data_IF_865313538889
#
_entry.id   IF_865313538889
#
_cell.length_a   1.000
_cell.length_b   1.000
_cell.length_c   1.000
_cell.angle_alpha   90.00
_cell.angle_beta   90.00
_cell.angle_gamma   90.00
#
_symmetry.space_group_name_H-M   'P 1'
#
loop_
_entity.id
_entity.type
_entity.pdbx_description
1 polymer ?
#
# COMPACT_ATOMS: atom_id res chain seq x y z
N UNK A 1 -36.02 -60.57 -3.76
CA UNK A 1 -34.95 -59.92 -2.32
C UNK A 1 -33.89 -59.71 -2.92
N UNK A 2 -32.98 -59.18 -3.93
CA UNK A 2 -31.41 -58.16 -3.69
C UNK A 2 -31.82 -57.05 -4.04
N UNK A 3 -31.24 -56.06 -3.23
CA UNK A 3 -31.68 -54.29 -3.92
C UNK A 3 -29.54 -54.42 -4.37
N UNK A 4 -29.86 -53.78 -5.15
CA UNK A 4 -28.93 -52.69 -6.28
C UNK A 4 -28.68 -51.79 -5.34
N UNK A 5 -27.47 -51.33 -4.13
CA UNK A 5 -26.90 -50.15 -3.93
C UNK A 5 -26.15 -49.68 -5.42
N UNK A 6 -26.77 -48.77 -5.84
CA UNK A 6 -25.65 -47.35 -6.26
C UNK A 6 -25.30 -46.59 -5.77
N UNK A 7 -24.06 -46.41 -5.39
CA UNK A 7 -22.88 -45.68 -4.72
C UNK A 7 -22.67 -44.70 -5.64
N UNK A 8 -23.41 -43.79 -5.05
CA UNK A 8 -23.37 -42.46 -5.69
C UNK A 8 -22.14 -41.22 -5.33
N UNK A 9 -20.81 -41.66 -6.42
CA UNK A 9 -19.32 -41.05 -6.04
C UNK A 9 -19.81 -39.46 -6.04
N UNK A 10 -20.12 -38.91 -4.83
CA UNK A 10 -19.47 -37.36 -4.28
C UNK A 10 -18.41 -36.77 -5.34
N UNK A 11 -18.47 -36.34 -6.16
CA UNK A 11 -17.23 -35.69 -7.08
C UNK A 11 -17.41 -33.99 -6.16
N UNK A 12 -16.03 -34.03 -5.51
CA UNK A 12 -15.93 -32.25 -4.63
C UNK A 12 -16.45 -31.09 -5.83
N UNK A 13 -16.93 -30.28 -5.66
CA UNK A 13 -17.25 -28.64 -6.57
C UNK A 13 -15.47 -28.68 -7.19
N UNK A 14 -15.54 -28.85 -8.49
CA UNK A 14 -14.43 -27.81 -8.76
C UNK A 14 -14.00 -26.27 -8.75
N UNK A 15 -14.03 -25.51 -7.90
CA UNK A 15 -13.65 -24.12 -7.85
C UNK A 15 -13.36 -23.75 -8.70
N UNK A 16 -13.79 -23.24 -10.15
CA UNK A 16 -13.10 -22.81 -10.97
C UNK A 16 -12.50 -21.27 -10.29
N UNK A 17 -11.14 -21.01 -10.50
CA UNK A 17 -10.48 -19.56 -10.22
C UNK A 17 -10.60 -19.63 -11.60
N UNK A 18 -11.63 -18.84 -12.12
CA UNK A 18 -10.92 -17.71 -13.04
C UNK A 18 -9.76 -17.12 -13.08
N UNK A 19 -8.60 -17.35 -13.71
CA UNK A 19 -7.22 -16.38 -13.86
C UNK A 19 -7.79 -15.44 -14.66
N UNK A 20 -8.44 -14.55 -14.39
CA UNK A 20 -8.08 -13.02 -14.94
C UNK A 20 -6.92 -12.93 -15.49
N UNK A 21 -6.65 -12.59 -17.11
CA UNK A 21 -5.20 -12.08 -16.99
C UNK A 21 -4.18 -11.80 -16.47
N UNK A 22 -3.16 -12.17 -17.09
CA UNK A 22 -1.77 -11.33 -16.53
C UNK A 22 -1.34 -9.96 -16.73
N UNK A 23 -2.31 -8.87 -16.05
CA UNK A 23 -2.07 -7.79 -15.50
C UNK A 23 -0.93 -7.69 -14.60
N UNK A 24 0.32 -6.89 -14.72
CA UNK A 24 1.18 -6.88 -13.47
C UNK A 24 0.24 -6.55 -12.59
N UNK A 25 0.21 -7.11 -11.10
CA UNK A 25 -0.65 -6.78 -10.09
C UNK A 25 -0.05 -5.98 -9.23
N UNK A 26 1.15 -5.01 -10.00
CA UNK A 26 1.72 -4.20 -8.68
C UNK A 26 2.50 -3.93 -9.77
N UNK A 27 2.06 -1.93 -10.22
CA UNK A 27 2.71 -1.39 -10.92
C UNK A 27 3.63 -1.09 -9.87
N UNK A 28 4.86 -1.43 -9.62
CA UNK A 28 5.84 -1.20 -8.46
C UNK A 28 6.32 0.21 -9.05
N UNK A 29 6.11 1.57 -7.95
CA UNK A 29 6.60 2.82 -8.10
C UNK A 29 8.20 2.50 -8.69
N UNK A 30 8.33 3.10 -9.11
CA UNK A 30 10.34 3.07 -9.65
C UNK A 30 10.91 3.65 -8.25
N UNK A 31 11.84 3.81 -8.01
CA UNK A 31 13.25 4.35 -7.42
C UNK A 31 12.95 5.83 -7.39
N UNK A 32 12.78 6.31 -8.50
CA UNK A 32 12.88 7.89 -8.94
C UNK A 32 11.44 8.55 -8.31
N UNK A 33 9.96 7.90 -8.72
CA UNK A 33 8.91 8.40 -8.52
C UNK A 33 8.50 8.22 -6.96
N UNK A 34 9.18 7.31 -6.20
CA UNK A 34 9.35 7.00 -4.55
C UNK A 34 9.77 7.79 -3.92
N UNK A 35 11.22 8.44 -4.79
CA UNK A 35 11.98 9.59 -3.79
C UNK A 35 11.01 10.88 -4.39
N UNK A 36 10.77 10.87 -5.65
CA UNK A 36 10.01 12.25 -5.77
C UNK A 36 9.22 12.76 -4.74
N UNK A 37 7.82 11.00 -4.66
CA UNK A 37 6.56 11.58 -3.68
C UNK A 37 7.17 11.66 -2.19
N UNK A 38 8.81 11.63 -1.78
CA UNK A 38 8.77 11.52 -0.77
C UNK A 38 8.33 9.80 0.27
N UNK A 39 8.40 8.79 -0.54
CA UNK A 39 7.97 7.45 -0.06
C UNK A 39 8.81 6.81 0.82
N UNK A 40 8.66 6.36 1.76
CA UNK A 40 9.38 5.33 2.31
C UNK A 40 10.30 4.37 1.23
N UNK A 41 11.39 3.64 1.26
CA UNK A 41 11.75 3.20 0.58
C UNK A 41 11.30 1.52 1.25
N UNK A 42 11.18 0.75 0.21
CA UNK A 42 10.55 -0.47 0.28
C UNK A 42 11.73 -1.52 1.32
N UNK A 43 10.79 -1.91 2.20
CA UNK A 43 11.69 -3.31 3.26
C UNK A 43 12.68 -4.47 2.21
N UNK A 44 12.90 -5.24 2.48
CA UNK A 44 13.82 -6.35 2.20
C UNK A 44 12.59 -7.54 2.22
N UNK A 45 12.07 -7.94 1.16
CA UNK A 45 11.49 -8.63 1.22
C UNK A 45 11.62 -10.14 2.34
N UNK A 46 10.84 -10.70 2.72
CA UNK A 46 11.12 -11.43 4.14
C UNK A 46 11.10 -13.32 3.82
N UNK A 47 11.03 -13.25 2.48
CA UNK A 47 11.04 -14.50 1.34
C UNK A 47 11.71 -14.24 0.21
N UNK A 48 12.79 -15.08 -0.02
CA UNK A 48 13.22 -15.16 -1.31
C UNK A 48 12.00 -16.09 -2.65
N UNK A 49 11.49 -16.57 -2.23
CA UNK A 49 10.63 -17.50 -2.77
C UNK A 49 9.27 -16.84 -3.48
N UNK A 50 8.75 -15.43 -2.53
CA UNK A 50 7.29 -15.60 -2.88
C UNK A 50 7.32 -13.92 -2.30
N UNK A 51 6.85 -12.75 -3.44
CA UNK A 51 6.54 -12.03 -2.93
C UNK A 51 4.67 -11.36 -2.96
N UNK A 52 4.00 -12.42 -3.49
CA UNK A 52 2.54 -11.76 -3.49
C UNK A 52 1.87 -13.09 -3.47
N UNK A 53 0.57 -12.77 -3.82
CA UNK A 53 -0.37 -14.26 -2.86
C UNK A 53 -0.34 -15.20 -4.36
N UNK A 54 -0.11 -14.67 -5.70
CA UNK A 54 -0.05 -16.14 -7.08
C UNK A 54 1.53 -16.61 -5.90
N UNK A 55 2.55 -16.19 -6.30
CA UNK A 55 4.00 -16.86 -6.21
C UNK A 55 4.06 -17.63 -4.76
N UNK A 56 3.06 -16.87 -3.41
CA UNK A 56 2.72 -17.61 -2.75
C UNK A 56 2.50 -18.85 -2.94
N UNK A 57 1.14 -19.00 -3.40
CA UNK A 57 0.37 -20.29 -4.09
C UNK A 57 1.51 -21.15 -4.66
N UNK A 58 2.13 -20.51 -6.00
CA UNK A 58 3.00 -21.37 -6.59
C UNK A 58 4.04 -22.19 -5.88
N UNK A 59 4.73 -21.47 -4.48
CA UNK A 59 5.44 -21.85 -3.96
C UNK A 59 5.24 -23.10 -2.85
N UNK A 60 3.76 -22.91 -2.48
CA UNK A 60 3.32 -23.92 -1.20
C UNK A 60 2.86 -24.88 -2.56
N UNK A 61 2.68 -24.71 -3.47
CA UNK A 61 2.32 -26.51 -4.25
C UNK A 61 3.52 -27.21 -4.17
N UNK A 62 4.49 -26.23 -4.85
CA UNK A 62 5.68 -26.58 -4.75
C UNK A 62 6.45 -27.62 -3.88
N UNK A 63 6.48 -26.76 -2.55
CA UNK A 63 6.76 -27.68 -1.07
C UNK A 63 6.07 -28.40 -0.79
N UNK A 64 4.70 -29.02 -0.84
CA UNK A 64 3.46 -29.53 -0.98
C UNK A 64 3.28 -28.49 1.06
N UNK A 65 3.68 -27.59 1.08
CA UNK A 65 3.21 -26.99 2.45
C UNK A 65 1.65 -27.32 2.76
N UNK A 66 1.27 -27.70 3.85
CA UNK A 66 -0.09 -28.17 4.25
C UNK A 66 -0.88 -27.11 4.37
N UNK A 67 -1.94 -26.90 3.32
CA UNK A 67 -3.25 -25.65 3.60
C UNK A 67 -3.71 -25.21 5.44
N UNK A 68 -3.17 -26.36 5.86
CA UNK A 68 -3.96 -26.17 7.57
C UNK A 68 -2.79 -26.28 8.51
N UNK A 69 -1.71 -25.70 8.06
CA UNK A 69 -0.47 -25.00 8.67
C UNK A 69 -0.67 -23.75 9.12
N UNK A 70 -0.36 -23.17 10.74
CA UNK A 70 -0.32 -21.90 10.56
C UNK A 70 0.37 -21.27 9.67
N UNK A 71 1.52 -21.80 8.92
CA UNK A 71 2.81 -20.80 8.45
C UNK A 71 1.34 -20.53 7.06
N UNK A 72 0.94 -21.39 6.21
CA UNK A 72 0.16 -21.45 5.25
C UNK A 72 -0.90 -20.10 5.44
N UNK A 73 -1.96 -20.57 6.85
CA UNK A 73 -3.05 -19.72 6.92
C UNK A 73 -2.58 -18.55 7.20
N UNK A 74 -1.61 -17.97 7.74
CA UNK A 74 -0.93 -16.74 8.05
C UNK A 74 -0.54 -15.75 6.59
N UNK A 75 0.11 -16.87 6.23
CA UNK A 75 1.21 -15.97 5.17
C UNK A 75 -0.06 -15.97 4.02
N UNK A 76 -0.69 -16.59 3.52
CA UNK A 76 -2.03 -16.49 2.73
C UNK A 76 -2.73 -15.12 3.19
N UNK A 77 -3.36 -15.33 4.57
CA UNK A 77 -3.96 -13.95 5.02
C UNK A 77 -3.53 -12.83 5.03
N UNK A 78 -2.00 -12.28 5.05
CA UNK A 78 -1.46 -11.76 4.97
C UNK A 78 -1.08 -10.83 3.90
N UNK A 79 -1.14 -11.90 2.76
CA UNK A 79 -1.48 -11.47 1.31
C UNK A 79 -2.65 -11.09 0.50
N UNK A 80 -3.98 -11.88 1.19
CA UNK A 80 -5.25 -11.25 0.96
C UNK A 80 -5.36 -10.20 1.55
N UNK A 81 -4.85 -9.96 2.44
CA UNK A 81 -4.47 -8.43 3.50
C UNK A 81 -4.62 -7.48 2.26
N UNK A 82 -3.19 -7.43 2.22
CA UNK A 82 -1.94 -6.50 1.44
C UNK A 82 -3.10 -6.52 0.11
N UNK A 83 -3.33 -7.49 -0.62
CA UNK A 83 -4.11 -7.16 -2.20
C UNK A 83 -5.31 -6.52 -1.97
N UNK A 84 -6.24 -6.88 -0.51
CA UNK A 84 -7.88 -6.26 -0.42
C UNK A 84 -7.14 -5.27 -0.09
N UNK A 85 -6.58 -4.63 0.46
CA UNK A 85 -6.80 -3.07 0.91
C UNK A 85 -5.74 -2.14 -0.10
N UNK A 86 -5.40 -2.39 -1.52
CA UNK A 86 -5.27 -1.53 -2.57
C UNK A 86 -6.73 -1.26 -2.63
N UNK A 87 -7.90 -1.64 -2.64
CA UNK A 87 -9.02 -0.77 -3.18
C UNK A 87 -9.70 0.10 -2.12
N UNK A 88 -8.67 0.54 -1.09
CA UNK A 88 -8.76 1.77 -0.38
C UNK A 88 -7.67 2.86 -0.80
N UNK A 89 -6.37 2.43 -1.59
CA UNK A 89 -5.45 3.15 -1.72
C UNK A 89 -4.48 2.77 -0.70
N UNK A 90 -4.42 1.79 0.21
CA UNK A 90 -2.97 1.05 0.39
C UNK A 90 -2.13 0.72 -0.33
N UNK A 91 -0.83 1.09 -0.58
CA UNK A 91 0.45 0.18 -0.65
C UNK A 91 1.16 -0.29 0.33
N UNK A 92 1.12 -1.94 0.42
CA UNK A 92 1.73 -2.48 1.75
C UNK A 92 2.85 -3.64 0.71
N UNK A 93 3.72 -3.57 1.66
CA UNK A 93 5.08 -4.29 1.33
C UNK A 93 4.62 -5.79 2.77
N UNK A 94 4.94 -6.60 2.77
CA UNK A 94 4.88 -7.62 3.78
C UNK A 94 6.22 -7.81 4.20
N UNK A 95 6.84 -7.89 5.93
CA UNK A 95 8.09 -8.13 6.21
C UNK A 95 7.47 -9.23 7.30
N UNK A 96 6.39 -9.73 7.28
CA UNK A 96 6.26 -10.90 8.40
C UNK A 96 6.69 -12.10 8.61
N UNK A 97 7.42 -12.33 9.08
CA UNK A 97 8.50 -13.47 9.43
C UNK A 97 9.28 -13.85 10.93
N UNK A 98 10.29 -14.44 10.86
CA UNK A 98 10.68 -14.38 12.48
C UNK A 98 11.62 -12.97 12.72
N UNK A 99 10.75 -12.52 13.96
CA UNK A 99 11.26 -11.24 14.92
C UNK A 99 11.11 -10.16 13.96
N UNK A 100 9.65 -10.12 13.33
CA UNK A 100 8.87 -8.50 12.82
C UNK A 100 8.20 -7.82 13.79
N UNK A 101 8.44 -7.92 15.04
CA UNK A 101 7.83 -7.66 16.85
C UNK A 101 6.16 -7.81 16.42
N UNK A 102 5.62 -8.32 15.34
CA UNK A 102 4.52 -8.46 15.59
C UNK A 102 3.98 -7.81 14.38
N UNK A 103 4.71 -6.76 13.62
CA UNK A 103 4.09 -6.28 12.30
C UNK A 103 4.17 -7.65 11.48
N UNK A 104 3.30 -7.67 10.03
CA UNK A 104 3.10 -8.48 9.28
C UNK A 104 3.17 -7.47 7.75
N UNK A 105 2.70 -6.65 7.69
CA UNK A 105 2.53 -5.46 6.84
C UNK A 105 2.97 -4.22 6.84
N UNK A 106 4.01 -3.44 6.25
CA UNK A 106 4.42 -1.70 6.44
C UNK A 106 4.09 -1.14 4.99
N UNK A 107 3.68 0.00 5.10
CA UNK A 107 3.67 0.70 3.58
C UNK A 107 2.83 2.27 3.89
N UNK A 108 2.16 2.25 2.97
CA UNK A 108 1.64 4.08 2.66
C UNK A 108 -0.29 3.86 2.10
N UNK A 109 -0.97 4.91 2.80
CA UNK A 109 -2.41 4.77 3.04
C UNK A 109 -2.01 6.65 2.08
N UNK A 110 -2.55 6.43 1.16
CA UNK A 110 -2.61 7.25 -0.06
C UNK A 110 -4.47 7.65 -0.01
N UNK A 111 -4.45 8.70 0.91
CA UNK A 111 -6.13 9.33 1.04
C UNK A 111 -6.44 10.99 0.02
N UNK A 112 -7.30 10.87 -0.48
CA UNK A 112 -7.65 12.31 -1.43
C UNK A 112 -7.09 13.41 -0.49
N UNK A 113 -6.65 14.54 -1.31
CA UNK A 113 -6.62 15.57 -0.69
C UNK A 113 -5.64 15.54 0.10
N UNK A 114 -4.51 14.29 0.41
CA UNK A 114 -3.46 14.57 1.18
C UNK A 114 -2.31 14.28 0.68
N UNK A 115 -1.56 15.69 0.48
CA UNK A 115 -0.17 15.54 -0.36
C UNK A 115 0.68 14.34 0.38
N UNK A 116 0.78 14.02 1.42
CA UNK A 116 1.73 12.93 1.90
C UNK A 116 0.78 11.81 2.28
N UNK A 117 1.34 10.79 1.56
CA UNK A 117 0.36 9.39 2.38
C UNK A 117 0.68 9.13 3.55
N UNK A 118 -0.10 8.73 4.56
CA UNK A 118 -0.12 8.06 5.97
C UNK A 118 0.77 7.06 5.77
N UNK A 119 2.40 7.09 6.56
CA UNK A 119 2.57 5.68 7.10
C UNK A 119 1.55 4.90 7.80
N UNK A 120 1.53 3.32 7.54
CA UNK A 120 1.02 2.91 8.29
C UNK A 120 1.89 1.25 8.41
N UNK A 121 1.68 0.61 8.94
CA UNK A 121 1.88 -0.75 9.76
C UNK A 121 0.68 -1.70 10.18
N UNK A 122 0.57 -2.58 9.65
CA UNK A 122 -0.30 -3.78 9.52
C UNK A 122 -0.18 -4.99 10.03
N UNK A 123 -0.99 -5.25 11.51
CA UNK A 123 -0.97 -6.45 11.71
C UNK A 123 -1.97 -7.51 11.47
N UNK A 124 -1.75 -8.90 10.73
CA UNK A 124 -2.76 -9.34 10.23
C UNK A 124 -3.03 -10.65 11.66
N UNK A 125 -4.26 -10.66 11.81
CA UNK A 125 -4.49 -12.00 12.73
C UNK A 125 -6.01 -12.90 12.04
N UNK A 126 -5.92 -13.98 11.58
CA UNK A 126 -6.54 -14.45 11.17
C UNK A 126 -6.83 -16.12 12.05
N UNK A 127 -7.74 -15.92 12.68
CA UNK A 127 -7.78 -16.65 14.07
C UNK A 127 -8.88 -16.99 13.92
N UNK A 128 -9.31 -18.37 14.78
CA UNK A 128 -10.78 -18.90 14.40
C UNK A 128 -11.47 -18.14 15.52
N UNK A 129 -10.84 -17.77 17.02
CA UNK A 129 -11.75 -17.12 18.36
C UNK A 129 -12.46 -16.03 17.86
N UNK A 130 -12.99 -15.59 18.93
CA UNK A 130 -13.09 -14.11 19.43
C UNK A 130 -11.78 -13.38 19.57
N UNK A 131 -12.00 -12.14 19.10
CA UNK A 131 -10.49 -11.32 19.54
C UNK A 131 -10.83 -10.36 20.69
N UNK A 132 -9.93 -10.08 21.21
CA UNK A 132 -9.80 -9.36 22.65
C UNK A 132 -8.91 -8.30 22.71
N UNK A 133 -9.09 -7.36 23.70
CA UNK A 133 -8.48 -6.14 23.92
C UNK A 133 -7.36 -6.34 24.30
N UNK A 134 -6.46 -7.50 24.34
CA UNK A 134 -5.58 -8.00 24.27
C UNK A 134 -4.43 -7.55 23.07
N UNK A 135 -5.01 -7.37 21.78
CA UNK A 135 -4.60 -7.65 20.69
C UNK A 135 -3.97 -5.97 20.51
N UNK A 136 -5.15 -5.10 20.95
CA UNK A 136 -4.95 -3.60 20.92
C UNK A 136 -3.64 -3.55 21.62
N UNK A 137 -3.32 -3.66 23.01
CA UNK A 137 -2.42 -3.52 23.56
C UNK A 137 -1.08 -4.45 22.68
N UNK A 138 -1.14 -5.59 22.28
CA UNK A 138 0.12 -5.58 21.91
C UNK A 138 0.10 -5.02 20.36
N UNK A 139 -0.43 -4.07 19.38
CA UNK A 139 -0.06 -3.13 18.74
C UNK A 139 0.12 -2.30 18.82
N UNK A 140 0.08 -1.75 20.08
CA UNK A 140 0.39 -0.35 20.71
C UNK A 140 2.07 -0.56 21.21
N UNK A 141 1.91 -1.75 21.09
CA UNK A 141 3.72 -2.16 21.76
C UNK A 141 4.60 -2.09 20.42
N UNK A 142 3.93 -2.24 19.01
CA UNK A 142 4.78 -1.77 18.00
C UNK A 142 4.80 -0.62 17.65
N UNK A 143 4.13 0.06 17.96
CA UNK A 143 4.67 2.08 17.58
C UNK A 143 5.77 2.12 17.71
N UNK A 144 6.60 1.77 18.60
CA UNK A 144 7.84 1.81 18.91
C UNK A 144 9.23 0.98 18.19
N UNK A 145 8.51 -0.03 17.78
CA UNK A 145 9.16 -0.95 16.92
C UNK A 145 9.07 -1.37 15.81
N UNK A 146 8.12 0.30 15.02
CA UNK A 146 8.22 -0.21 13.38
C UNK A 146 9.53 0.16 12.88
N UNK A 147 9.47 -0.20 11.29
CA UNK A 147 10.37 -0.70 10.65
C UNK A 147 11.31 0.92 10.18
N UNK A 148 12.73 1.25 9.91
CA UNK A 148 13.63 2.60 9.46
C UNK A 148 12.30 2.79 8.25
N UNK A 149 12.16 4.35 8.18
CA UNK A 149 11.33 4.75 7.26
C UNK A 149 9.61 4.26 7.68
N UNK A 150 8.87 4.08 8.57
CA UNK A 150 8.05 4.27 9.12
C UNK A 150 8.42 4.49 10.75
N UNK A 151 9.51 5.06 11.45
CA UNK A 151 9.30 5.90 12.64
C UNK A 151 9.05 7.58 12.67
N UNK A 152 8.16 7.72 12.26
CA UNK A 152 7.48 9.20 12.44
C UNK A 152 6.54 9.02 13.01
N UNK A 153 5.74 10.13 13.27
CA UNK A 153 4.88 10.42 14.67
C UNK A 153 3.58 10.99 13.69
N UNK A 154 3.36 10.60 12.65
CA UNK A 154 2.12 10.41 11.50
C UNK A 154 2.25 9.39 11.21
N UNK A 155 1.40 8.29 11.93
CA UNK A 155 1.32 7.20 11.38
C UNK A 155 0.69 6.36 12.13
N UNK A 156 -0.12 5.32 11.59
CA UNK A 156 -1.62 4.53 12.32
C UNK A 156 -0.70 2.82 12.11
N UNK A 157 -1.58 2.63 13.41
CA UNK A 157 -1.10 0.95 13.43
C UNK A 157 -3.11 0.17 13.16
N UNK A 158 -2.80 -0.16 12.01
CA UNK A 158 -4.06 -1.01 11.16
C UNK A 158 -4.24 -2.34 11.99
N UNK A 159 -4.75 -3.13 12.74
CA UNK A 159 -5.30 -4.44 13.21
C UNK A 159 -6.13 -4.87 11.79
N UNK A 160 -6.12 -5.91 11.09
CA UNK A 160 -6.78 -6.41 10.26
C UNK A 160 -7.21 -7.99 10.56
N UNK A 161 -8.39 -8.49 10.68
CA UNK A 161 -8.77 -9.24 11.29
C UNK A 161 -9.67 -10.40 10.57
N UNK A 162 -10.18 -11.19 10.40
CA UNK A 162 -11.71 -12.41 10.17
C UNK A 162 -12.69 -12.11 10.87
N UNK A 163 -12.23 -11.71 12.15
CA UNK A 163 -13.46 -11.43 12.98
C UNK A 163 -14.03 -9.73 12.97
N UNK A 164 -15.47 -9.85 13.44
CA UNK A 164 -15.53 -8.39 14.43
C UNK A 164 -14.71 -7.83 15.15
N UNK A 165 -14.88 -6.38 15.36
CA UNK A 165 -14.37 -5.93 16.98
C UNK A 165 -15.39 -6.28 17.75
N UNK A 166 -15.22 -7.00 18.89
CA UNK A 166 -15.73 -7.33 19.96
C UNK A 166 -15.67 -5.76 21.02
N UNK A 167 -16.68 -5.50 21.59
CA UNK A 167 -16.84 -3.90 22.60
C UNK A 167 -15.75 -4.37 23.24
N UNK A 168 -14.90 -5.32 24.20
CA UNK A 168 -13.56 -5.02 24.53
C UNK A 168 -12.94 -4.02 23.45
N UNK A 169 -12.91 -4.95 22.46
CA UNK A 169 -11.35 -4.42 21.44
C UNK A 169 -11.98 -2.51 21.50
N UNK A 170 -13.38 -2.30 20.71
CA UNK A 170 -14.04 -0.96 20.72
C UNK A 170 -13.74 -0.15 21.78
N UNK A 171 -13.57 -0.67 23.12
CA UNK A 171 -13.29 -0.02 24.14
C UNK A 171 -12.32 1.21 24.72
N UNK A 172 -10.94 -0.93 24.15
CA UNK A 172 -9.44 -0.52 23.86
C UNK A 172 -8.92 0.65 23.11
N UNK A 173 -9.20 0.45 21.84
CA UNK A 173 -9.20 1.29 20.95
C UNK A 173 -9.29 2.95 21.15
N UNK A 174 -10.96 3.21 21.79
CA UNK A 174 -11.44 4.16 22.27
C UNK A 174 -10.38 4.70 22.90
N UNK A 175 -9.63 3.93 24.18
CA UNK A 175 -8.83 4.65 25.26
C UNK A 175 -7.25 4.63 24.94
N UNK A 176 -6.65 4.30 23.92
CA UNK A 176 -5.45 4.23 23.28
C UNK A 176 -5.24 5.35 22.85
N UNK A 177 -4.08 5.93 23.37
CA UNK A 177 -3.66 7.28 22.97
C UNK A 177 -2.88 7.07 21.42
N UNK A 178 -2.89 5.94 20.69
CA UNK A 178 -1.86 5.88 19.64
C UNK A 178 -3.45 5.70 18.03
N UNK A 179 -3.07 6.04 17.00
CA UNK A 179 -3.69 6.25 16.00
C UNK A 179 -3.94 5.25 15.43
N UNK A 180 -5.20 4.55 15.97
CA UNK A 180 -5.69 3.11 15.45
C UNK A 180 -6.50 2.98 14.84
N UNK A 181 -6.75 1.93 13.82
CA UNK A 181 -7.45 1.42 13.09
C UNK A 181 -7.95 -0.48 13.51
N UNK A 182 -9.28 -1.01 12.97
CA UNK A 182 -9.25 -1.66 13.02
C UNK A 182 -10.26 -2.05 11.82
N UNK A 183 -9.81 -3.39 10.96
CA UNK A 183 -10.28 -3.84 9.75
C UNK A 183 -10.74 -5.38 9.83
N UNK A 184 -12.44 -6.16 9.59
CA UNK A 184 -13.03 -7.05 9.41
C UNK A 184 -12.50 -7.20 7.84
N UNK A 185 -11.75 -8.47 7.72
CA UNK A 185 -11.26 -8.51 6.05
C UNK A 185 -11.46 -10.14 6.41
N UNK A 186 -12.95 -10.98 5.32
CA UNK A 186 -12.48 -12.26 5.42
C UNK A 186 -11.75 -12.80 4.57
N UNK A 187 -11.33 -13.93 4.70
CA UNK A 187 -10.11 -14.94 4.10
C UNK A 187 -10.49 -14.74 2.41
N UNK A 188 -11.58 -14.28 1.82
CA UNK A 188 -11.74 -14.39 0.08
C UNK A 188 -11.66 -12.86 -0.16
N UNK A 189 -10.90 -12.06 0.87
CA UNK A 189 -10.72 -10.53 0.75
C UNK A 189 -11.99 -9.83 0.73
N UNK A 190 -13.46 -10.17 2.01
CA UNK A 190 -14.49 -9.24 1.46
C UNK A 190 -14.52 -8.31 2.71
N UNK A 191 -14.55 -7.16 2.81
CA UNK A 191 -14.40 -6.01 3.85
C UNK A 191 -15.91 -5.81 4.60
N UNK A 192 -15.94 -6.26 6.08
CA UNK A 192 -17.33 -6.46 6.37
C UNK A 192 -17.11 -5.16 7.41
N UNK A 193 -16.21 -4.72 7.77
CA UNK A 193 -15.88 -3.44 9.23
C UNK A 193 -14.41 -3.08 8.86
N UNK A 194 -14.67 -1.77 9.37
CA UNK A 194 -13.81 -0.56 9.64
C UNK A 194 -14.21 0.37 10.70
N UNK A 195 -13.32 0.45 11.29
CA UNK A 195 -13.46 1.35 12.75
C UNK A 195 -12.35 1.75 12.92
N UNK A 196 -11.91 3.52 13.55
CA UNK A 196 -10.86 3.87 14.31
C UNK A 196 -11.23 4.74 15.48
N UNK A 197 -10.18 4.90 15.93
CA UNK A 197 -10.38 6.35 17.19
C UNK A 197 -9.83 7.55 17.25
N UNK A 198 -10.44 8.45 18.06
CA UNK A 198 -10.38 9.92 17.66
C UNK A 198 -8.66 9.76 16.98
N UNK A 199 -8.00 9.37 17.67
CA UNK A 199 -6.36 9.91 17.19
C UNK A 199 -6.13 9.54 15.56
N UNK A 200 -7.06 8.82 14.89
CA UNK A 200 -6.88 8.57 13.43
C UNK A 200 -6.95 9.68 12.77
N UNK A 201 -8.54 10.43 13.48
CA UNK A 201 -8.87 11.84 13.18
C UNK A 201 -8.17 12.93 13.08
N UNK A 202 -7.47 13.08 14.52
CA UNK A 202 -6.66 13.66 14.87
C UNK A 202 -5.29 13.88 13.81
N UNK A 203 -5.20 12.32 12.79
CA UNK A 203 -4.04 12.53 12.42
C UNK A 203 -4.41 13.74 10.91
N UNK A 204 -5.58 13.91 10.40
CA UNK A 204 -5.82 14.31 9.52
C UNK A 204 -6.88 13.84 8.72
N UNK A 205 -7.26 12.60 9.71
CA UNK A 205 -8.47 11.45 8.49
C UNK A 205 -10.05 11.69 9.29
N UNK A 206 -10.64 12.83 9.69
CA UNK A 206 -11.67 13.60 9.76
C UNK A 206 -13.18 13.48 8.65
N UNK A 207 -12.30 13.52 7.68
CA UNK A 207 -13.03 13.01 5.90
C UNK A 207 -13.57 11.40 6.24
N UNK A 208 -12.51 10.85 6.97
CA UNK A 208 -12.63 9.02 6.52
C UNK A 208 -14.19 8.70 7.02
N UNK A 209 -14.70 7.98 6.40
CA UNK A 209 -16.66 7.50 6.12
C UNK A 209 -16.28 6.07 5.92
N UNK A 210 -17.29 5.22 6.35
CA UNK A 210 -17.92 3.90 5.83
C UNK A 210 -19.30 4.33 5.34
N UNK A 211 -19.59 2.70 4.32
CA UNK A 211 -20.57 3.31 3.78
C UNK A 211 -20.94 1.44 3.81
N UNK A 212 -22.25 1.11 3.62
CA UNK A 212 -22.78 -0.44 3.94
C UNK A 212 -22.96 -0.85 2.58
N UNK A 213 -22.43 -1.20 1.81
CA UNK A 213 -22.71 -1.85 0.91
C UNK A 213 -23.44 -3.22 0.82
N UNK A 214 -24.53 -3.48 0.12
CA UNK A 214 -25.30 -4.48 -0.21
C UNK A 214 -25.37 -5.10 -1.75
N UNK A 215 -24.54 -6.48 -1.30
CA UNK A 215 -24.56 -7.44 -2.40
C UNK A 215 -25.69 -7.72 -2.71
N UNK A 216 -26.95 -7.43 -4.10
CA UNK A 216 -27.62 -8.72 -4.21
C UNK A 216 -26.67 -9.51 -5.45
N UNK A 217 -26.79 -10.82 -4.66
CA UNK A 217 -26.49 -12.07 -5.23
C UNK A 217 -28.25 -13.12 -5.50
N UNK A 218 -28.69 -12.88 -6.15
CA UNK A 218 -29.63 -13.74 -6.86
C UNK A 218 -28.85 -15.03 -6.46
N UNK A 219 -28.74 -16.25 -5.97
CA UNK A 219 -28.45 -17.12 -5.79
C UNK A 219 -29.58 -17.59 -5.85
N UNK A 220 -30.15 -18.67 -6.95
CA UNK A 220 -31.02 -19.97 -7.88
C UNK A 220 -31.62 -21.07 -7.32
N UNK A 221 -30.73 -20.82 -5.53
CA UNK A 221 -31.74 -21.82 -4.40
C UNK A 221 -32.22 -20.67 -3.25
N UNK A 222 -32.36 -20.00 -3.03
CA UNK A 222 -33.67 -19.65 -2.20
C UNK A 222 -33.25 -18.39 -1.22
N UNK A 223 -31.84 -18.94 -0.51
CA UNK A 223 -31.38 -17.95 0.29
C UNK A 223 -30.85 -17.14 -0.04
N UNK A 224 -31.38 -15.94 0.42
CA UNK A 224 -30.81 -14.42 0.30
C UNK A 224 -30.08 -14.14 1.22
N UNK A 225 -28.59 -14.69 1.37
CA UNK A 225 -28.19 -13.86 2.82
C UNK A 225 -27.30 -12.78 1.34
N UNK A 226 -27.72 -12.10 1.55
CA UNK A 226 -27.36 -10.43 1.01
C UNK A 226 -25.84 -10.47 2.38
N UNK A 227 -25.26 -10.72 1.21
CA UNK A 227 -23.66 -10.69 2.15
C UNK A 227 -23.13 -8.80 2.02
N UNK A 228 -23.24 -8.88 3.27
CA UNK A 228 -22.82 -7.40 4.18
C UNK A 228 -21.18 -7.18 3.26
N UNK A 229 -21.38 -5.72 2.80
CA UNK A 229 -19.88 -5.22 2.52
C UNK A 229 -19.94 -4.04 2.99
N UNK A 230 -18.86 -3.88 3.22
CA UNK A 230 -18.57 -2.02 3.16
C UNK A 230 -17.40 -1.47 2.46
N UNK A 231 -17.44 -0.48 2.20
CA UNK A 231 -16.84 0.63 1.82
C UNK A 231 -16.10 1.54 2.26
N UNK A 232 -14.45 2.16 2.54
CA UNK A 232 -14.28 3.16 2.52
C UNK A 232 -14.33 4.60 1.72
N UNK A 233 -14.84 5.41 2.61
CA UNK A 233 -14.93 7.09 1.92
C UNK A 233 -14.03 8.06 2.34
N UNK A 234 -14.03 8.71 1.61
CA UNK A 234 -13.41 10.36 1.93
C UNK A 234 -14.52 11.20 1.53
N UNK A 235 -14.91 12.51 2.33
CA UNK A 235 -15.80 13.24 2.56
C UNK A 235 -17.09 13.01 2.06
N UNK A 236 -17.50 11.74 1.63
CA UNK A 236 -18.37 10.90 1.26
C UNK A 236 -18.62 9.89 0.15
N UNK A 237 -17.54 10.29 -0.57
CA UNK A 237 -17.08 10.15 -2.03
C UNK A 237 -16.34 8.79 -1.67
N UNK A 238 -16.44 7.41 -2.51
CA UNK A 238 -15.09 6.44 -2.38
C UNK A 238 -14.03 6.54 -2.97
N UNK A 239 -12.95 6.25 -2.00
CA UNK A 239 -11.58 6.22 -1.88
C UNK A 239 -11.35 5.39 -3.69
N UNK A 240 -10.51 6.33 -4.03
CA UNK A 240 -10.18 5.00 -5.52
C UNK A 240 -9.20 4.15 -4.93
N UNK A 241 -8.91 3.46 -6.09
CA UNK A 241 -8.18 1.82 -5.92
C UNK A 241 -6.44 2.74 -5.89
N UNK A 242 -6.12 1.73 -5.66
CA UNK A 242 -4.25 1.93 -5.74
C UNK A 242 -4.21 2.27 -6.68
N UNK A 243 -4.30 1.70 -7.76
CA UNK A 243 -4.22 1.16 -9.02
C UNK A 243 -4.18 2.89 -9.83
N UNK A 244 -5.35 3.53 -9.68
CA UNK A 244 -5.69 4.51 -10.02
C UNK A 244 -4.81 5.49 -9.26
N UNK A 245 -4.72 5.65 -7.99
CA UNK A 245 -3.73 6.50 -7.95
C UNK A 245 -2.22 6.74 -8.26
N UNK A 246 -2.06 5.07 -8.47
CA UNK A 246 -0.40 5.46 -9.09
C UNK A 246 -0.67 5.44 -10.46
N UNK A 247 -1.43 5.76 -10.99
CA UNK A 247 -1.29 6.57 -12.62
C UNK A 247 -1.74 7.84 -12.60
N UNK A 248 -2.02 8.32 -11.39
CA UNK A 248 -1.90 9.46 -11.16
C UNK A 248 -0.55 10.42 -11.06
N UNK A 249 -0.19 9.69 -9.90
CA UNK A 249 1.28 9.92 -9.23
C UNK A 249 2.25 9.68 -10.60
N UNK A 250 1.85 9.12 -11.43
CA UNK A 250 2.61 8.91 -12.97
C UNK A 250 2.81 10.23 -13.68
N UNK A 251 1.31 10.47 -13.61
CA UNK A 251 0.95 11.56 -14.52
C UNK A 251 1.50 12.98 -13.88
N UNK A 252 1.63 12.72 -12.52
CA UNK A 252 1.94 14.10 -11.92
C UNK A 252 3.59 14.12 -12.25
N UNK A 253 4.16 13.49 -11.86
CA UNK A 253 5.88 12.93 -12.19
C UNK A 253 6.26 13.55 -13.43
N UNK A 254 5.04 13.24 -14.79
CA UNK A 254 5.29 13.17 -16.24
C UNK A 254 5.16 15.05 -16.24
N UNK A 255 3.76 15.20 -15.58
CA UNK A 255 3.92 16.83 -15.52
C UNK A 255 5.23 17.55 -15.19
N UNK A 256 5.45 16.94 -14.05
CA UNK A 256 6.20 17.75 -13.25
C UNK A 256 8.15 17.90 -14.06
N UNK A 257 8.00 16.44 -14.52
CA UNK A 257 9.59 16.60 -15.16
C UNK A 257 9.28 17.61 -16.55
N UNK A 258 8.20 17.63 -17.17
CA UNK A 258 7.91 18.79 -18.17
C UNK A 258 8.12 19.72 -17.89
N UNK A 259 8.36 20.65 -16.77
CA UNK A 259 8.93 22.12 -16.45
C UNK A 259 10.51 21.77 -16.41
N UNK A 260 11.18 20.79 -16.66
CA UNK A 260 12.69 20.96 -16.69
C UNK A 260 13.11 20.09 -17.84
N UNK A 261 12.31 19.85 -19.03
CA UNK A 261 12.44 19.56 -20.11
C UNK A 261 13.44 20.56 -20.80
N UNK A 262 13.66 21.46 -20.97
CA UNK A 262 14.60 22.42 -21.47
C UNK A 262 16.38 22.59 -21.27
N UNK A 263 16.59 21.60 -21.46
CA UNK A 263 18.24 21.27 -21.73
C UNK A 263 18.34 19.94 -20.36
N UNK A 264 17.35 19.30 -19.91
CA UNK A 264 18.11 17.89 -19.21
C UNK A 264 18.74 16.86 -20.20
N UNK A 265 19.82 16.35 -19.98
CA UNK A 265 19.93 14.92 -20.72
C UNK A 265 18.97 14.13 -20.28
N UNK A 266 18.46 12.80 -21.40
CA UNK A 266 17.26 12.09 -21.63
C UNK A 266 17.71 11.08 -21.12
N UNK A 267 18.16 10.66 -19.64
CA UNK A 267 18.90 9.40 -19.06
C UNK A 267 18.32 9.30 -17.38
N UNK A 268 18.60 8.33 -17.01
CA UNK A 268 17.80 8.54 -15.48
C UNK A 268 18.81 9.05 -14.61
N UNK A 269 19.97 8.66 -14.75
CA UNK A 269 21.35 9.33 -13.65
C UNK A 269 20.99 11.24 -13.83
N UNK A 270 20.38 11.37 -15.09
CA UNK A 270 20.46 13.26 -14.99
C UNK A 270 19.43 13.46 -14.03
N UNK A 271 17.78 12.93 -14.23
CA UNK A 271 16.66 12.71 -13.47
C UNK A 271 16.96 12.81 -12.07
N UNK A 272 18.16 11.95 -11.38
CA UNK A 272 18.05 11.65 -10.38
C UNK A 272 19.28 13.08 -9.50
N UNK A 273 20.23 13.04 -10.70
CA UNK A 273 20.79 14.48 -10.31
C UNK A 273 19.86 16.00 -10.46
N UNK A 274 19.46 15.91 -11.05
CA UNK A 274 17.60 16.94 -10.72
C UNK A 274 17.16 16.71 -9.34
N UNK A 275 17.14 16.02 -9.48
CA UNK A 275 15.91 15.71 -8.13
C UNK A 275 16.98 15.84 -6.30
N UNK A 276 18.17 15.42 -6.66
CA UNK A 276 18.67 15.84 -5.68
C UNK A 276 19.30 17.32 -5.52
N UNK A 277 19.32 17.98 -6.83
CA UNK A 277 19.43 19.49 -6.44
C UNK A 277 17.99 20.02 -5.88
N UNK A 278 16.71 19.83 -6.45
CA UNK A 278 15.83 20.37 -6.11
C UNK A 278 15.17 19.65 -4.55
N UNK A 279 16.08 18.84 -3.85
CA UNK A 279 15.78 18.98 -2.75
C UNK A 279 16.60 19.37 -1.72
N UNK A 280 18.19 19.47 -2.37
CA UNK A 280 18.50 20.35 -1.46
C UNK A 280 18.53 21.69 -1.32
N UNK A 281 17.78 22.26 -2.67
CA UNK A 281 17.69 23.97 -2.72
C UNK A 281 16.22 23.79 -2.03
N UNK A 282 15.20 23.17 -2.56
CA UNK A 282 13.29 23.22 -1.99
C UNK A 282 13.47 21.86 -1.61
N UNK A 283 13.52 21.75 -0.18
CA UNK A 283 13.44 20.29 0.52
C UNK A 283 12.08 19.75 0.50
N UNK A 284 11.10 20.76 0.63
CA UNK A 284 9.48 20.90 0.51
C UNK A 284 8.65 20.51 -0.49
N UNK A 285 9.11 20.67 -1.62
CA UNK A 285 8.64 20.48 -3.30
C UNK A 285 8.58 18.92 -3.61
N UNK A 286 7.98 19.23 -4.37
CA UNK A 286 7.28 17.83 -4.66
C UNK A 286 6.22 17.85 -5.74
N UNK A 287 5.59 16.78 -7.15
CA UNK A 287 4.99 16.97 -7.80
C UNK A 287 3.25 16.89 -6.79
N UNK A 288 2.23 17.77 -7.29
CA UNK A 288 1.09 18.16 -6.49
C UNK A 288 0.13 17.14 -7.35
N UNK A 289 -0.36 16.18 -6.59
CA UNK A 289 -1.10 14.86 -7.36
C UNK A 289 -2.75 16.27 -7.48
N UNK A 290 -2.80 16.44 -6.35
CA UNK A 290 -4.22 17.43 -6.23
C UNK A 290 -4.23 18.68 -7.12
N UNK A 291 -4.08 18.50 -8.54
CA UNK A 291 -4.08 20.14 -9.33
C UNK A 291 -5.81 20.50 -9.56
N UNK A 292 -5.70 21.30 -8.88
CA UNK A 292 -6.62 22.35 -8.54
C UNK A 292 -7.15 23.26 -10.25
N UNK A 293 -8.48 22.92 -10.74
CA UNK A 293 -8.71 23.47 -12.21
C UNK A 293 -7.45 24.49 -12.81
N UNK A 294 -6.39 25.04 -12.13
CA UNK A 294 -5.08 25.74 -12.56
C UNK A 294 -4.45 24.90 -12.57
N UNK A 295 -3.88 23.59 -12.84
CA UNK A 295 -3.11 22.88 -13.23
C UNK A 295 -1.59 22.86 -13.12
N UNK A 296 -1.84 23.68 -11.90
CA UNK A 296 -0.13 23.69 -11.40
C UNK A 296 0.73 22.45 -10.35
N UNK A 297 1.45 21.94 -11.10
CA UNK A 297 2.41 20.83 -10.48
C UNK A 297 3.23 21.17 -9.29
N UNK A 298 3.47 22.31 -9.39
CA UNK A 298 5.42 22.44 -8.25
C UNK A 298 4.74 23.88 -8.19
N UNK A 299 4.92 23.85 -6.68
CA UNK A 299 5.58 25.31 -6.01
C UNK A 299 6.46 25.84 -6.23
N UNK A 300 7.00 25.86 -7.05
CA UNK A 300 8.43 26.74 -7.40
C UNK A 300 7.99 27.52 -8.71
N UNK A 301 8.62 29.05 -8.56
CA UNK A 301 8.62 30.20 -9.37
C UNK A 301 9.62 29.93 -10.57
N UNK A 302 9.23 30.32 -11.75
CA UNK A 302 10.00 30.90 -12.90
C UNK A 302 11.79 30.81 -12.35
N UNK A 303 11.56 31.66 -11.23
CA UNK A 303 13.12 32.07 -10.87
C UNK A 303 13.88 31.14 -9.87
N UNK A 304 13.04 30.14 -9.18
CA UNK A 304 13.32 29.27 -8.58
C UNK A 304 13.89 27.89 -9.29
N UNK A 305 13.10 27.84 -10.57
CA UNK A 305 13.44 26.71 -11.44
C UNK A 305 14.60 27.06 -12.54
N UNK A 306 15.15 28.32 -12.77
CA UNK A 306 16.55 29.06 -13.37
C UNK A 306 17.51 29.05 -12.49
N UNK A 307 16.82 28.59 -11.24
CA UNK A 307 17.92 28.67 -10.14
C UNK A 307 18.73 27.13 -10.38
N UNK A 308 17.33 26.11 -9.94
CA UNK A 308 17.87 24.74 -10.08
C UNK A 308 18.82 24.38 -11.37
N UNK A 309 18.34 25.04 -12.15
CA UNK A 309 19.25 24.76 -13.79
C UNK A 309 20.11 25.00 -14.33
N UNK A 310 20.76 26.10 -13.07
CA UNK A 310 21.62 26.93 -13.50
C UNK A 310 22.86 25.78 -12.06
N UNK A 311 22.32 25.57 -11.20
CA UNK A 311 23.32 24.47 -10.96
C UNK A 311 23.43 23.16 -11.17
N UNK A 312 22.45 22.39 -11.51
CA UNK A 312 22.74 21.63 -12.48
C UNK A 312 23.69 21.45 -13.81
N UNK A 313 23.54 22.73 -14.97
CA UNK A 313 24.43 23.31 -15.42
C UNK A 313 26.26 22.78 -15.22
N UNK A 314 26.02 23.81 -13.83
CA UNK A 314 27.29 23.94 -13.27
C UNK A 314 27.54 22.66 -12.76
N UNK A 315 27.04 21.90 -12.58
CA UNK A 315 28.08 20.07 -12.00
C UNK A 315 27.98 19.29 -13.07
N UNK A 316 27.16 19.67 -14.56
CA UNK A 316 27.13 18.90 -15.77
C UNK A 316 28.81 19.66 -16.73
N UNK A 317 29.04 21.01 -16.14
CA UNK A 317 30.43 21.14 -16.87
C UNK A 317 31.44 20.70 -15.74
N UNK A 318 31.32 20.45 -14.57
CA UNK A 318 32.42 20.70 -13.71
C UNK A 318 33.02 18.84 -13.87
N UNK A 319 32.17 18.11 -14.50
CA UNK A 319 32.45 16.42 -14.54
C UNK A 319 32.76 16.08 -16.46
N UNK A 320 32.67 17.61 -16.80
CA UNK A 320 33.63 17.11 -18.46
C UNK A 320 34.77 17.57 -17.74
N UNK A 321 35.81 16.00 -17.91
CA UNK A 321 36.99 16.82 -17.62
C UNK A 321 37.95 17.62 -19.04
N UNK A 322 38.49 18.51 -18.76
CA UNK A 322 39.41 19.59 -19.62
C UNK A 322 39.85 18.67 -20.57
N UNK A 323 39.53 18.62 -21.83
CA UNK A 323 39.98 18.04 -22.81
C UNK A 323 41.72 18.11 -22.81
N UNK A 324 42.18 17.11 -22.96
CA UNK A 324 43.84 16.67 -22.79
C UNK A 324 44.29 17.67 -24.21
N UNK A 325 44.47 18.97 -24.00
CA UNK A 325 44.98 20.02 -25.32
C UNK A 325 46.51 19.08 -25.54
N UNK A 326 46.44 17.93 -26.56
CA UNK A 326 47.58 17.76 -27.32
C UNK A 326 47.95 18.47 -28.23
N UNK A 327 48.49 19.97 -27.76
CA UNK A 327 49.21 20.67 -28.98
C UNK A 327 50.17 19.86 -29.95
N UNK A 328 50.08 19.29 -30.71
CA UNK A 328 50.95 19.50 -31.96
C UNK A 328 51.86 20.35 -31.74
N UNK A 329 53.34 20.25 -31.06
CA UNK A 329 54.21 21.27 -31.57
C UNK A 329 55.59 20.34 -31.00
N UNK A 330 56.30 19.95 -32.26
CA UNK A 330 57.02 20.68 -33.31
C UNK A 330 57.86 18.79 -33.68
#
# INVERSE_FOLDING_TARGET
MKAHRLICKYSPPKVFYRYFSQCPIHLSLNPFTRRLFKLPSPPSPPSTNHNDLPSFLSYSERIALPQTSTTYVGTHYEYTVQQTLRQFAFTLDRIGGRDDAGIDLVGTWHLPQREHPLRVFVQCKSLKTKLGPNLVRELEGTFRQSPVGWRTGEKAGVLVSTREATKGVRDAMARSTYPLVWMMVERDGTVQQALWNARVEELGLGALGVETRYGGHVDDDGDASAGKRIALTWDGEDIPHMDEVEKQMAQAEAKWMALWDEGLPNSESGELELLEIVETLFPDEKPLLATGPTGVCSTLSDVDRARVLQVFRDRLHARQPEGRSESNET
#
